data_IF_564675434652
#
_entry.id   IF_564675434652
#
_cell.length_a   1.000
_cell.length_b   1.000
_cell.length_c   1.000
_cell.angle_alpha   90.00
_cell.angle_beta   90.00
_cell.angle_gamma   90.00
#
_symmetry.space_group_name_H-M   'P 1'
#
loop_
_entity.id
_entity.type
_entity.pdbx_description
1 polymer ?
#
# COMPACT_ATOMS: atom_id res chain seq x y z
N UNK A 1 37.59 -4.08 -12.80
CA UNK A 1 36.21 -3.38 -13.59
C UNK A 1 35.10 -3.81 -12.44
N UNK A 2 34.56 -3.09 -11.20
CA UNK A 2 33.98 -3.46 -10.39
C UNK A 2 32.52 -3.04 -11.12
N UNK A 3 31.66 -4.54 -11.38
CA UNK A 3 30.42 -4.16 -11.89
C UNK A 3 29.43 -3.11 -10.52
N UNK A 4 29.25 -1.95 -11.17
CA UNK A 4 27.94 -1.22 -10.82
C UNK A 4 27.28 -2.00 -10.59
N UNK A 5 26.24 -2.59 -9.84
CA UNK A 5 24.74 -3.11 -9.81
C UNK A 5 24.25 -2.00 -9.63
N UNK A 6 23.86 -1.86 -10.31
CA UNK A 6 22.17 -0.51 -10.54
C UNK A 6 21.09 -1.21 -9.58
N UNK A 7 20.77 -1.11 -8.43
CA UNK A 7 19.85 -1.70 -7.68
C UNK A 7 18.71 -1.70 -8.80
N UNK A 8 18.10 -3.06 -9.09
CA UNK A 8 17.01 -2.66 -9.83
C UNK A 8 15.97 -1.19 -9.05
N UNK A 9 16.07 -0.61 -10.02
CA UNK A 9 14.39 0.52 -10.02
C UNK A 9 13.49 -0.26 -9.36
N UNK A 10 13.22 -0.36 -8.48
CA UNK A 10 11.64 -0.63 -7.93
C UNK A 10 10.78 0.28 -8.77
N UNK A 11 9.97 -0.37 -9.85
CA UNK A 11 8.89 -0.03 -10.43
C UNK A 11 7.61 0.08 -9.39
N UNK A 12 7.38 0.85 -8.62
CA UNK A 12 6.90 1.48 -7.98
C UNK A 12 5.25 1.78 -8.60
N UNK A 13 4.44 0.69 -9.18
CA UNK A 13 3.56 0.73 -10.09
C UNK A 13 2.35 1.01 -9.45
N UNK A 14 1.92 2.32 -10.15
CA UNK A 14 0.87 2.82 -10.31
C UNK A 14 -0.26 2.18 -9.41
N UNK A 15 -1.41 2.19 -8.44
CA UNK A 15 -2.42 1.88 -8.41
C UNK A 15 -3.69 2.55 -8.63
N UNK A 16 -4.51 2.22 -9.50
CA UNK A 16 -5.56 2.89 -9.85
C UNK A 16 -7.21 2.21 -9.17
N UNK A 17 -7.84 3.75 -8.87
CA UNK A 17 -8.98 3.20 -8.08
C UNK A 17 -9.92 2.24 -8.77
N UNK A 18 -10.11 1.44 -9.74
CA UNK A 18 -11.02 0.70 -9.92
C UNK A 18 -10.33 -0.81 -10.36
N UNK A 19 -9.26 -0.72 -9.98
CA UNK A 19 -8.55 -2.28 -9.96
C UNK A 19 -9.20 -2.84 -8.54
N UNK A 20 -9.10 -4.23 -9.16
CA UNK A 20 -8.80 -4.95 -7.57
C UNK A 20 -7.60 -5.59 -7.97
N UNK A 21 -7.03 -6.26 -6.74
CA UNK A 21 -5.43 -7.05 -6.65
C UNK A 21 -5.40 -7.54 -5.29
N UNK A 22 -4.54 -8.35 -5.62
CA UNK A 22 -4.07 -8.99 -4.19
C UNK A 22 -3.38 -7.96 -3.18
N UNK A 23 -3.76 -8.42 -2.05
CA UNK A 23 -3.13 -7.44 -0.87
C UNK A 23 -1.71 -7.43 -0.95
N UNK A 24 -1.18 -8.06 -1.46
CA UNK A 24 0.21 -8.23 -1.54
C UNK A 24 0.66 -7.67 -2.53
N UNK A 25 0.46 -7.55 -3.38
CA UNK A 25 0.54 -7.42 -4.83
C UNK A 25 0.19 -4.98 -4.39
N UNK A 26 -0.69 -5.50 -3.70
CA UNK A 26 -0.71 -3.84 -3.30
C UNK A 26 0.63 -3.03 -2.85
N UNK A 27 0.50 -3.87 -1.36
CA UNK A 27 1.94 -3.49 -0.62
C UNK A 27 2.58 -3.16 -1.47
N UNK A 28 3.45 -4.08 -2.21
CA UNK A 28 4.37 -4.31 -3.35
C UNK A 28 4.69 -3.19 -4.27
N UNK A 29 3.26 -2.48 -4.53
CA UNK A 29 3.60 -1.24 -5.45
C UNK A 29 3.29 -0.34 -4.93
N UNK A 30 2.58 -0.17 -3.63
CA UNK A 30 2.82 1.08 -2.45
C UNK A 30 3.82 0.96 -1.96
N UNK A 31 5.30 0.13 -1.88
CA UNK A 31 6.54 -0.11 -1.24
C UNK A 31 6.59 -0.68 0.01
N UNK A 32 5.27 -0.85 0.66
CA UNK A 32 5.27 -1.40 2.25
C UNK A 32 5.46 -2.92 2.44
N UNK A 33 6.15 -3.26 3.37
CA UNK A 33 6.95 -4.38 3.42
C UNK A 33 6.15 -5.56 3.82
N UNK A 34 5.95 -6.83 4.15
CA UNK A 34 5.37 -7.60 3.96
C UNK A 34 4.19 -7.24 5.31
N UNK A 35 5.70 -7.51 6.55
CA UNK A 35 5.19 -7.12 8.10
C UNK A 35 4.32 -5.95 7.96
N UNK A 36 4.15 -4.61 7.09
CA UNK A 36 3.53 -3.48 7.38
C UNK A 36 1.61 -3.90 7.12
N UNK A 37 1.88 -5.24 6.31
CA UNK A 37 0.42 -5.52 5.89
C UNK A 37 -0.57 -5.66 6.52
N UNK A 38 0.09 -6.26 7.99
CA UNK A 38 -0.73 -6.70 9.28
C UNK A 38 -1.38 -5.53 9.55
N UNK A 39 -0.17 -4.34 10.08
CA UNK A 39 -0.61 -2.68 10.00
C UNK A 39 -0.98 -2.03 10.16
N UNK A 40 -0.97 -1.65 8.52
CA UNK A 40 -2.12 -1.41 7.81
C UNK A 40 -3.36 -1.85 7.74
N UNK A 41 -3.73 -2.95 8.11
CA UNK A 41 -4.90 -3.93 8.02
C UNK A 41 -5.47 -3.70 9.53
N UNK A 42 -4.94 -3.58 10.26
CA UNK A 42 -5.02 -3.11 11.90
C UNK A 42 -5.33 -1.81 11.84
N UNK A 43 -5.00 -0.81 10.96
CA UNK A 43 -5.41 0.60 10.96
C UNK A 43 -6.53 1.07 10.29
N UNK A 44 -6.87 -0.11 9.39
CA UNK A 44 -8.33 0.01 9.11
C UNK A 44 -8.50 -0.02 7.21
N UNK A 45 -7.31 -0.96 6.57
CA UNK A 45 -7.29 -0.74 5.61
C UNK A 45 -8.47 -2.25 4.91
N UNK A 46 -9.51 -1.75 4.26
CA UNK A 46 -10.22 -2.38 3.56
C UNK A 46 -9.88 -3.31 2.33
N UNK A 47 -9.91 -4.73 3.22
CA UNK A 47 -9.74 -5.89 2.23
C UNK A 47 -10.89 -7.25 2.49
N UNK A 48 -11.07 -7.73 1.55
CA UNK A 48 -11.71 -9.11 1.36
C UNK A 48 -11.50 -10.82 1.40
N UNK A 49 -11.50 -11.33 1.95
CA UNK A 49 -10.79 -12.81 1.88
C UNK A 49 -11.39 -13.40 0.67
N UNK A 50 -10.66 -13.83 0.01
CA UNK A 50 -11.32 -14.90 -1.05
C UNK A 50 -10.45 -16.23 -1.21
N UNK A 51 -10.65 -17.12 -0.62
CA UNK A 51 -10.42 -18.71 -0.58
C UNK A 51 -9.00 -18.21 0.65
N UNK A 52 -8.05 -18.56 0.50
CA UNK A 52 -6.44 -18.50 0.93
C UNK A 52 -5.86 -16.78 0.37
N UNK A 53 -6.70 -16.35 -0.29
CA UNK A 53 -5.62 -14.85 -0.74
C UNK A 53 -7.06 -13.83 -0.22
N UNK A 54 -6.40 -12.79 -0.19
CA UNK A 54 -6.97 -11.42 0.58
C UNK A 54 -7.09 -10.28 -0.40
N UNK A 55 -7.54 -9.74 -1.25
CA UNK A 55 -7.92 -8.90 -1.49
C UNK A 55 -8.30 -7.51 -1.40
N UNK A 56 -7.70 -6.19 -1.72
CA UNK A 56 -7.89 -4.78 -1.70
C UNK A 56 -8.37 -4.29 -3.44
N UNK A 57 -9.03 -3.18 -3.36
CA UNK A 57 -9.32 -2.33 -4.54
C UNK A 57 -8.31 -1.39 -4.33
N UNK A 58 -8.24 -0.52 -5.56
CA UNK A 58 -7.44 0.78 -5.47
C UNK A 58 -8.27 2.18 -4.63
N UNK A 59 -9.07 2.22 -4.92
CA UNK A 59 -10.41 2.88 -4.28
C UNK A 59 -10.03 2.95 -2.66
N UNK A 60 -9.88 1.53 -2.17
CA UNK A 60 -9.61 1.34 -0.76
C UNK A 60 -8.68 1.68 0.01
N UNK A 61 -7.23 1.41 -1.40
CA UNK A 61 -6.04 1.87 -0.68
C UNK A 61 -5.68 3.43 -0.79
N UNK A 62 -6.34 4.42 -1.82
CA UNK A 62 -6.74 5.02 -1.99
C UNK A 62 -7.47 6.24 -0.80
N UNK A 63 -8.19 5.49 -0.25
CA UNK A 63 -8.91 6.38 1.08
C UNK A 63 -8.65 5.64 1.90
N UNK A 64 -7.74 4.71 2.36
CA UNK A 64 -7.19 4.61 3.35
C UNK A 64 -5.69 5.49 3.77
N UNK A 65 -5.18 5.76 2.46
CA UNK A 65 -3.66 6.85 2.26
C UNK A 65 -4.09 8.19 2.99
N UNK A 66 -5.34 8.71 2.02
CA UNK A 66 -6.31 9.83 2.45
C UNK A 66 -6.20 10.54 3.50
N UNK A 67 -7.17 9.29 4.08
CA UNK A 67 -7.70 9.39 5.23
C UNK A 67 -6.25 9.58 7.00
N UNK A 68 -5.29 8.68 6.44
CA UNK A 68 -4.14 8.75 7.40
C UNK A 68 -3.12 10.44 7.13
N UNK A 69 -3.48 10.68 6.04
CA UNK A 69 -2.75 12.28 5.78
C UNK A 69 -3.57 13.22 5.71
N UNK A 70 -4.41 13.14 5.99
CA UNK A 70 -5.62 14.65 6.47
C UNK A 70 -5.36 14.78 7.79
N UNK A 71 -5.28 13.25 8.61
CA UNK A 71 -5.45 13.32 9.90
C UNK A 71 -3.81 13.69 10.43
N UNK A 72 -3.23 13.78 9.69
CA UNK A 72 -1.69 14.28 9.84
C UNK A 72 -1.76 15.74 10.09
N UNK A 73 -2.72 16.50 9.13
CA UNK A 73 -2.67 18.15 8.82
C UNK A 73 -3.34 18.52 10.68
N UNK A 74 -4.25 18.16 10.91
CA UNK A 74 -4.31 19.11 12.36
C UNK A 74 -3.53 18.69 13.14
N UNK A 75 -2.57 18.53 13.52
CA UNK A 75 -1.24 18.33 14.40
C UNK A 75 -0.47 19.29 14.28
N UNK A 76 -0.86 20.55 13.23
CA UNK A 76 0.40 21.36 13.35
C UNK A 76 0.14 22.71 13.65
N UNK A 77 -0.40 22.71 14.73
CA UNK A 77 -0.95 24.03 15.67
C UNK A 77 -1.20 24.20 16.92
N UNK A 78 0.45 24.27 17.73
CA UNK A 78 0.66 24.92 19.09
C UNK A 78 2.14 25.49 19.04
#
# INVERSE_FOLDING_TARGET
MRKSKTPPTRELGSIHRDEVLPLREAARRMGWADRMIADVQKAGLKAVTIGRMKYTTGAAVYDFVSAQLAGADEGGGQ
#
